data_IF_435694017025
#
_entry.id   IF_435694017025
#
_cell.length_a   1.000
_cell.length_b   1.000
_cell.length_c   1.000
_cell.angle_alpha   90.00
_cell.angle_beta   90.00
_cell.angle_gamma   90.00
#
_symmetry.space_group_name_H-M   'P 1'
#
loop_
_entity.id
_entity.type
_entity.pdbx_description
1 polymer ?
#
# COMPACT_ATOMS: atom_id res chain seq x y z
N UNK A 1 7.61 -23.00 3.21
CA UNK A 1 8.20 -22.07 4.79
C UNK A 1 9.74 -20.97 3.64
N UNK A 2 10.68 -21.86 3.62
CA UNK A 2 11.72 -20.85 2.51
C UNK A 2 11.40 -19.90 1.93
N UNK A 3 10.37 -20.43 0.81
CA UNK A 3 9.82 -19.35 0.01
C UNK A 3 9.20 -18.31 0.40
N UNK A 4 8.33 -18.48 1.46
CA UNK A 4 7.67 -16.97 2.15
C UNK A 4 8.98 -16.03 3.07
N UNK A 5 9.61 -16.60 3.64
CA UNK A 5 10.70 -16.15 4.00
C UNK A 5 11.60 -15.05 3.16
N UNK A 6 11.84 -15.42 1.90
CA UNK A 6 12.21 -14.98 0.62
C UNK A 6 11.96 -13.84 -0.60
N UNK A 7 10.60 -14.23 -0.02
CA UNK A 7 9.19 -13.30 -0.58
C UNK A 7 9.51 -11.67 0.34
N UNK A 8 9.36 -11.71 1.42
CA UNK A 8 9.41 -11.32 2.69
C UNK A 8 10.67 -10.16 2.56
N UNK A 9 11.91 -11.52 2.64
CA UNK A 9 13.00 -10.31 2.37
C UNK A 9 13.21 -9.88 0.60
N UNK A 10 12.85 -9.72 -0.48
CA UNK A 10 12.45 -9.53 -1.61
C UNK A 10 11.89 -7.86 -1.41
N UNK A 11 10.40 -8.04 -0.43
CA UNK A 11 9.78 -7.21 -0.47
C UNK A 11 10.43 -6.21 0.26
N UNK A 12 10.87 -6.36 1.63
CA UNK A 12 12.10 -5.63 1.99
C UNK A 12 12.77 -4.65 1.33
N UNK A 13 13.70 -5.20 1.16
CA UNK A 13 14.73 -5.07 -0.03
C UNK A 13 13.86 -3.76 -1.33
N UNK A 14 12.52 -4.24 -2.03
CA UNK A 14 12.42 -3.22 -2.63
C UNK A 14 11.78 -2.13 -1.85
N UNK A 15 11.01 -2.11 -0.97
CA UNK A 15 10.87 -1.00 0.04
C UNK A 15 11.54 -0.13 0.26
N UNK A 16 13.08 -1.12 0.83
CA UNK A 16 14.01 0.18 0.97
C UNK A 16 15.09 0.66 -0.03
N UNK A 17 14.79 0.46 -1.65
CA UNK A 17 15.14 0.75 -2.96
C UNK A 17 14.12 1.70 -3.22
N UNK A 18 12.95 1.60 -2.69
CA UNK A 18 11.94 2.72 -3.52
C UNK A 18 11.69 4.11 -2.26
N UNK A 19 12.30 3.52 -0.99
CA UNK A 19 12.84 4.50 0.22
C UNK A 19 13.70 5.27 -0.08
N UNK A 20 14.83 4.68 -0.41
CA UNK A 20 15.90 5.29 -0.97
C UNK A 20 15.72 6.30 -2.19
N UNK A 21 15.10 5.91 -3.44
CA UNK A 21 14.75 6.41 -4.52
C UNK A 21 13.81 7.66 -4.12
N UNK A 22 12.87 8.09 -3.12
CA UNK A 22 11.99 8.98 -2.70
C UNK A 22 12.17 9.07 -1.62
N UNK A 23 13.69 9.51 -1.40
CA UNK A 23 13.74 9.59 0.06
C UNK A 23 13.89 10.91 0.71
N UNK A 24 13.66 12.21 -0.65
CA UNK A 24 13.31 13.40 -0.23
C UNK A 24 11.99 13.88 0.25
N UNK A 25 11.35 12.85 0.24
CA UNK A 25 9.53 12.99 0.15
C UNK A 25 9.89 12.41 1.57
N UNK A 26 10.06 11.33 2.12
CA UNK A 26 10.84 10.50 3.29
C UNK A 26 10.98 11.50 4.36
N UNK A 27 12.11 12.15 4.03
CA UNK A 27 12.62 13.31 4.88
C UNK A 27 11.92 14.31 5.26
N UNK A 28 11.14 15.25 4.01
CA UNK A 28 10.26 16.07 3.98
C UNK A 28 8.93 15.44 5.24
N UNK A 29 8.53 14.46 5.18
CA UNK A 29 7.49 14.06 6.28
C UNK A 29 8.32 14.24 7.58
N UNK A 30 9.34 13.42 7.79
CA UNK A 30 10.00 13.36 8.74
C UNK A 30 9.90 15.11 9.64
N UNK A 31 10.55 16.18 8.39
CA UNK A 31 10.18 17.54 8.95
C UNK A 31 9.13 18.47 9.30
N UNK A 32 8.25 17.88 8.41
CA UNK A 32 6.69 18.43 8.99
C UNK A 32 6.32 17.48 10.53
N UNK A 33 6.70 16.36 10.39
CA UNK A 33 6.58 15.99 12.08
C UNK A 33 7.49 16.58 13.09
N UNK A 34 8.47 17.17 12.96
CA UNK A 34 9.44 17.91 13.57
C UNK A 34 8.50 19.22 13.90
N UNK A 35 8.10 19.95 13.00
CA UNK A 35 7.33 21.40 12.70
C UNK A 35 5.85 21.14 13.36
N UNK A 36 5.23 20.06 13.35
CA UNK A 36 4.20 20.01 14.17
C UNK A 36 4.07 19.88 15.46
N UNK A 37 5.29 19.57 16.01
CA UNK A 37 5.83 19.26 17.08
C UNK A 37 5.91 20.51 17.98
N UNK A 38 6.48 21.58 16.84
CA UNK A 38 7.25 22.85 17.29
C UNK A 38 6.15 23.82 17.37
N UNK A 39 4.91 23.78 16.43
CA UNK A 39 4.01 24.25 16.50
C UNK A 39 3.07 24.43 17.83
N UNK A 40 2.52 22.94 18.86
CA UNK A 40 2.32 22.85 19.48
C UNK A 40 2.88 22.95 20.73
N UNK A 41 4.18 23.45 20.77
CA UNK A 41 5.43 24.25 21.96
C UNK A 41 4.99 25.56 21.82
N UNK A 42 4.78 26.28 20.84
CA UNK A 42 4.56 27.42 20.58
C UNK A 42 3.40 27.92 20.69
N UNK A 43 2.18 27.36 20.54
CA UNK A 43 0.82 27.58 20.99
C UNK A 43 0.61 27.73 22.73
N UNK A 44 1.50 26.34 22.95
CA UNK A 44 1.28 26.57 24.71
C UNK A 44 2.50 27.44 25.12
N UNK A 45 3.57 27.98 24.44
CA UNK A 45 4.52 29.22 24.90
C UNK A 45 3.20 30.39 24.87
N UNK A 46 2.54 30.76 23.72
CA UNK A 46 1.91 31.86 23.50
C UNK A 46 0.76 31.68 24.12
N UNK A 47 0.04 30.41 24.79
CA UNK A 47 -0.80 31.09 26.16
C UNK A 47 0.14 32.04 27.14
N UNK A 48 1.04 31.71 27.74
CA UNK A 48 2.02 32.30 28.58
C UNK A 48 2.23 33.50 28.31
N UNK A 49 2.63 33.90 27.27
CA UNK A 49 2.61 35.02 26.56
C UNK A 49 2.50 35.81 25.16
N UNK A 50 1.33 35.84 25.27
CA UNK A 50 0.37 36.58 24.17
C UNK A 50 1.17 37.52 23.12
N UNK A 51 1.64 38.23 23.59
CA UNK A 51 1.94 39.06 23.37
C UNK A 51 3.66 39.20 22.32
N UNK A 52 3.90 37.83 22.58
CA UNK A 52 5.09 37.73 21.87
C UNK A 52 5.70 37.50 20.57
N UNK A 53 5.92 38.33 19.91
CA UNK A 53 6.08 38.39 18.51
C UNK A 53 6.86 38.11 17.77
N UNK A 54 7.85 37.20 18.32
CA UNK A 54 9.38 36.40 17.69
C UNK A 54 8.36 34.94 17.26
N UNK A 55 7.85 34.73 18.88
CA UNK A 55 6.80 32.97 19.08
C UNK A 55 5.63 33.15 17.83
N UNK A 56 4.84 34.37 17.80
CA UNK A 56 4.30 34.32 16.61
C UNK A 56 4.61 34.79 15.10
N UNK A 57 5.57 34.93 15.16
CA UNK A 57 6.20 34.88 13.85
C UNK A 57 6.99 33.25 13.69
N UNK A 58 7.49 33.08 14.38
CA UNK A 58 7.60 31.43 14.31
C UNK A 58 6.87 30.19 14.04
N UNK A 59 5.34 30.39 14.51
CA UNK A 59 4.64 29.85 14.91
C UNK A 59 3.92 30.28 13.07
N UNK A 60 3.36 31.07 12.60
CA UNK A 60 2.97 31.63 11.85
C UNK A 60 4.58 30.67 10.37
N UNK A 61 5.24 30.86 10.57
CA UNK A 61 6.62 30.06 9.57
C UNK A 61 6.38 28.51 9.57
N UNK A 62 6.01 28.15 10.67
CA UNK A 62 5.88 26.27 10.96
C UNK A 62 4.75 26.54 10.47
N UNK A 63 3.63 27.35 10.39
CA UNK A 63 2.21 26.67 9.70
C UNK A 63 2.32 26.93 8.42
N UNK A 64 3.46 27.84 7.86
CA UNK A 64 3.21 28.05 6.50
C UNK A 64 4.08 26.90 5.95
N UNK A 65 5.24 26.41 6.57
CA UNK A 65 5.99 25.68 6.05
C UNK A 65 5.69 24.16 5.85
N UNK A 66 4.54 23.56 7.02
CA UNK A 66 3.52 22.79 6.67
C UNK A 66 2.85 22.67 5.97
N UNK A 67 2.39 23.48 5.58
CA UNK A 67 1.05 23.15 4.93
C UNK A 67 1.54 23.38 3.05
N UNK A 68 3.18 24.08 2.76
CA UNK A 68 3.89 24.13 1.84
C UNK A 68 4.26 21.97 1.75
N UNK A 69 4.99 22.05 2.55
CA UNK A 69 5.64 20.73 2.36
C UNK A 69 4.26 19.65 2.31
N UNK A 70 2.81 19.52 2.99
CA UNK A 70 2.00 18.72 3.01
C UNK A 70 1.27 19.01 1.85
N UNK A 71 1.68 20.01 0.77
CA UNK A 71 1.18 19.94 -0.76
C UNK A 71 2.19 19.29 -1.36
N UNK A 72 3.43 19.37 -1.40
CA UNK A 72 4.10 18.70 -2.57
C UNK A 72 4.07 16.95 -2.04
N UNK A 73 4.23 16.81 -0.69
CA UNK A 73 3.68 15.29 -0.28
C UNK A 73 2.38 15.06 -1.17
N UNK A 74 1.30 15.67 -0.49
CA UNK A 74 0.22 15.37 -1.40
C UNK A 74 0.34 15.09 -3.09
N UNK A 75 0.97 16.06 -3.87
CA UNK A 75 1.13 16.27 -5.22
C UNK A 75 1.78 14.75 -5.50
N UNK A 76 3.37 14.20 -4.89
CA UNK A 76 3.94 13.36 -5.03
C UNK A 76 3.04 11.74 -4.80
N UNK A 77 2.26 11.80 -3.77
CA UNK A 77 1.07 10.55 -3.43
C UNK A 77 0.23 10.59 -4.36
N UNK A 78 -0.28 11.72 -5.26
CA UNK A 78 -0.98 11.92 -6.12
C UNK A 78 -0.88 11.42 -7.63
N UNK A 79 0.23 11.92 -7.81
CA UNK A 79 1.11 11.26 -9.23
C UNK A 79 1.58 9.54 -9.13
N UNK A 80 1.96 9.31 -7.77
CA UNK A 80 2.58 8.20 -7.47
C UNK A 80 1.32 7.36 -7.19
N UNK A 81 0.16 7.20 -7.19
CA UNK A 81 -1.55 6.75 -7.37
C UNK A 81 -1.41 6.21 -8.35
N UNK A 82 -0.77 5.96 -9.52
CA UNK A 82 -0.32 5.48 -10.41
C UNK A 82 -0.05 3.75 -9.59
N UNK A 83 0.85 3.80 -8.46
CA UNK A 83 0.97 2.56 -7.81
C UNK A 83 -0.58 1.50 -7.73
N UNK A 84 -1.10 2.98 -6.98
CA UNK A 84 -2.43 2.38 -6.61
C UNK A 84 -3.58 1.88 -7.50
N UNK A 85 -3.50 2.76 -8.32
CA UNK A 85 -4.11 2.24 -10.35
C UNK A 85 -3.58 0.54 -9.89
N UNK A 86 -2.22 0.69 -10.73
CA UNK A 86 -1.62 -0.48 -11.04
C UNK A 86 -1.63 -1.42 -10.01
N UNK A 87 -1.71 -1.57 -8.64
CA UNK A 87 -2.57 -2.44 -7.62
C UNK A 87 -4.11 -2.85 -7.97
N UNK A 88 -4.76 -2.18 -8.01
CA UNK A 88 -6.39 -2.34 -8.50
C UNK A 88 -6.75 -2.67 -9.83
N UNK A 89 -5.44 -2.77 -10.80
CA UNK A 89 -5.74 -2.81 -12.25
C UNK A 89 -4.92 -4.72 -12.11
N UNK A 90 -3.67 -4.61 -11.12
CA UNK A 90 -4.04 -6.11 -10.87
C UNK A 90 -4.74 -7.22 -10.34
N UNK A 91 -5.66 -6.68 -9.89
CA UNK A 91 -6.34 -7.47 -8.92
C UNK A 91 -7.82 -7.88 -9.58
N UNK A 92 -7.93 -6.80 -10.74
CA UNK A 92 -9.34 -6.94 -11.82
C UNK A 92 -8.36 -8.27 -13.01
N UNK A 93 -7.15 -8.04 -13.07
CA UNK A 93 -6.95 -8.82 -13.81
C UNK A 93 -6.67 -10.33 -13.37
N UNK A 94 -6.06 -10.66 -11.62
CA UNK A 94 -6.52 -11.84 -11.07
C UNK A 94 -7.44 -11.76 -11.54
N UNK A 95 -8.82 -11.34 -11.21
CA UNK A 95 -10.26 -11.75 -10.60
C UNK A 95 -10.92 -12.71 -12.18
N UNK A 96 -10.05 -11.49 -13.29
CA UNK A 96 -10.20 -12.22 -14.71
C UNK A 96 -9.78 -13.60 -15.21
N UNK A 97 -8.35 -13.84 -14.84
CA UNK A 97 -8.38 -15.30 -14.74
C UNK A 97 -8.87 -16.38 -13.86
N UNK A 98 -9.10 -15.80 -12.70
CA UNK A 98 -9.86 -16.72 -11.85
C UNK A 98 -10.94 -17.10 -12.68
N UNK A 99 -12.03 -16.29 -12.89
CA UNK A 99 -13.13 -16.42 -13.66
C UNK A 99 -12.89 -17.65 -14.76
N UNK A 100 -12.07 -17.06 -16.03
CA UNK A 100 -11.04 -18.04 -16.68
C UNK A 100 -11.35 -19.53 -16.77
N UNK A 101 -10.32 -19.21 -15.08
CA UNK A 101 -9.96 -21.35 -15.03
C UNK A 101 -11.16 -21.90 -14.21
N UNK A 102 -12.28 -20.82 -12.95
CA UNK A 102 -13.52 -22.07 -13.11
C UNK A 102 -14.17 -22.27 -13.96
N UNK A 103 -14.16 -20.95 -15.24
CA UNK A 103 -15.22 -21.66 -16.69
C UNK A 103 -14.18 -22.57 -16.89
N UNK A 104 -13.24 -23.16 -16.97
CA UNK A 104 -12.23 -23.85 -17.84
C UNK A 104 -12.47 -25.76 -17.42
N UNK A 105 -12.44 -25.43 -15.82
CA UNK A 105 -13.38 -26.25 -15.18
C UNK A 105 -14.33 -26.93 -15.10
N UNK A 106 -15.46 -25.62 -15.41
CA UNK A 106 -17.08 -26.32 -15.71
C UNK A 106 -17.37 -26.97 -17.24
N UNK A 107 -15.90 -26.42 -18.36
CA UNK A 107 -16.19 -26.70 -18.90
C UNK A 107 -15.54 -28.50 -19.19
N UNK A 108 -14.73 -28.98 -18.62
CA UNK A 108 -14.08 -30.06 -18.77
C UNK A 108 -15.73 -30.90 -17.50
N UNK A 109 -16.26 -30.58 -16.44
CA UNK A 109 -17.12 -31.32 -16.04
C UNK A 109 -18.49 -31.47 -16.61
N UNK A 110 -18.83 -30.41 -17.45
CA UNK A 110 -20.18 -30.30 -18.42
C UNK A 110 -20.10 -31.08 -19.81
N UNK A 111 -19.11 -31.52 -20.28
CA UNK A 111 -18.65 -31.96 -21.52
C UNK A 111 -17.96 -33.07 -21.45
N UNK A 112 -18.49 -34.52 -21.15
CA UNK A 112 -18.09 -35.32 -20.95
C UNK A 112 -16.86 -36.19 -22.18
N UNK A 113 -16.98 -35.34 -23.54
CA UNK A 113 -16.38 -35.67 -24.91
C UNK A 113 -14.55 -35.48 -24.63
N UNK A 114 -14.20 -34.66 -23.47
CA UNK A 114 -13.21 -34.76 -22.97
C UNK A 114 -12.53 -35.72 -22.10
N UNK A 115 -13.59 -36.70 -21.26
CA UNK A 115 -13.22 -37.95 -21.16
C UNK A 115 -12.01 -37.50 -19.67
N UNK A 116 -11.86 -36.97 -19.16
CA UNK A 116 -11.37 -36.46 -18.06
C UNK A 116 -12.63 -37.30 -16.52
N UNK A 117 -11.29 -37.46 -16.05
CA UNK A 117 -11.52 -38.25 -14.75
C UNK A 117 -12.20 -37.06 -13.81
N UNK A 118 -13.56 -37.64 -13.09
CA UNK A 118 -14.41 -37.00 -11.93
C UNK A 118 -12.94 -36.15 -11.15
N UNK A 119 -12.83 -37.26 -10.67
CA UNK A 119 -11.40 -37.07 -9.56
C UNK A 119 -10.66 -36.15 -9.56
N UNK A 120 -10.31 -35.99 -10.80
CA UNK A 120 -8.95 -34.69 -11.50
C UNK A 120 -9.74 -33.97 -11.36
N UNK A 121 -10.88 -33.61 -12.04
CA UNK A 121 -11.84 -32.47 -12.02
C UNK A 121 -11.79 -31.57 -10.89
N UNK A 122 -12.22 -32.62 -10.00
CA UNK A 122 -12.50 -32.39 -8.39
C UNK A 122 -11.48 -31.49 -7.75
N UNK A 123 -9.86 -32.68 -7.95
CA UNK A 123 -8.48 -31.72 -7.60
C UNK A 123 -8.16 -30.39 -7.82
N UNK A 124 -8.53 -30.10 -9.58
CA UNK A 124 -8.56 -28.76 -9.61
C UNK A 124 -9.08 -28.09 -9.67
N UNK A 125 -10.58 -28.17 -9.28
CA UNK A 125 -11.66 -27.20 -8.28
C UNK A 125 -10.98 -27.22 -7.21
N UNK A 126 -10.49 -28.01 -6.12
CA UNK A 126 -10.15 -27.52 -4.66
C UNK A 126 -8.58 -26.68 -4.81
N UNK A 127 -7.90 -27.13 -5.95
CA UNK A 127 -6.76 -26.24 -6.27
C UNK A 127 -6.40 -24.64 -6.75
N UNK A 128 -7.58 -24.70 -7.19
CA UNK A 128 -7.79 -23.18 -7.54
C UNK A 128 -8.63 -22.47 -6.67
N UNK A 129 -9.81 -23.44 -5.80
CA UNK A 129 -10.15 -22.57 -4.47
C UNK A 129 -8.97 -22.23 -3.54
N UNK A 130 -7.65 -23.28 -3.48
CA UNK A 130 -6.80 -23.20 -2.44
C UNK A 130 -6.03 -21.85 -2.98
N UNK A 131 -5.76 -21.68 -4.12
CA UNK A 131 -4.96 -20.61 -5.21
C UNK A 131 -5.39 -19.42 -4.92
N UNK A 132 -6.91 -19.22 -5.12
CA UNK A 132 -8.02 -17.85 -4.52
C UNK A 132 -7.60 -17.36 -2.96
N UNK A 133 -7.75 -18.32 -2.08
CA UNK A 133 -7.74 -18.31 -0.68
C UNK A 133 -6.11 -17.74 -0.65
N UNK A 134 -4.92 -18.44 -1.25
CA UNK A 134 -3.73 -18.13 -1.23
C UNK A 134 -3.50 -16.66 -1.37
N UNK A 135 -4.50 -16.30 -2.42
CA UNK A 135 -4.15 -14.63 -3.43
C UNK A 135 -4.27 -13.64 -2.28
N UNK A 136 -5.73 -14.14 -2.15
CA UNK A 136 -6.25 -13.00 -0.55
C UNK A 136 -5.98 -13.07 0.33
N UNK A 137 -5.61 -13.96 1.04
CA UNK A 137 -4.14 -14.10 2.42
C UNK A 137 -3.06 -13.53 1.38
N UNK A 138 -2.22 -13.14 0.79
CA UNK A 138 -1.36 -12.10 0.36
C UNK A 138 -1.19 -11.00 -0.20
N UNK A 139 -2.44 -10.68 -0.37
CA UNK A 139 -2.78 -9.71 -0.80
C UNK A 139 -3.42 -8.97 0.84
N UNK A 140 -3.62 -9.20 1.64
CA UNK A 140 -4.07 -8.66 2.97
C UNK A 140 -2.62 -8.90 3.95
N UNK A 141 -1.91 -9.43 3.77
CA UNK A 141 -0.77 -9.40 4.09
C UNK A 141 0.15 -8.04 3.94
N UNK A 142 0.09 -7.97 2.20
CA UNK A 142 0.82 -6.69 1.89
C UNK A 142 0.08 -5.34 2.34
N UNK A 143 -1.10 -5.33 2.55
CA UNK A 143 -2.43 -4.08 3.01
C UNK A 143 -1.87 -4.09 4.60
N UNK A 144 -1.78 -4.95 5.32
CA UNK A 144 -1.45 -5.01 6.61
C UNK A 144 -0.26 -3.92 7.09
N UNK A 145 0.75 -3.98 6.14
CA UNK A 145 2.10 -3.33 6.61
C UNK A 145 1.96 -1.90 6.64
N UNK A 146 0.82 -1.40 6.50
CA UNK A 146 0.22 0.04 6.30
C UNK A 146 0.15 0.76 7.56
N UNK A 147 -0.30 0.11 8.69
CA UNK A 147 -0.50 0.81 9.72
C UNK A 147 0.49 0.59 11.03
#
# INVERSE_FOLDING_TARGET
MFELRHLIDVIKYDKLAYIEQHKEIFDKMDVVTQLNKRVVVLRQELVNDPDNKNLSFELQFCENEIERIEEEINEFFSENDALKFDIDNSRKLIDFNFNELHQYVDLLEKYSEFNVEESLVEAFRTSLNELEVNVEEYVKLCSKSDD
#
